data_IF_702625585332
#
_entry.id   IF_702625585332
#
_cell.length_a   1.000
_cell.length_b   1.000
_cell.length_c   1.000
_cell.angle_alpha   90.00
_cell.angle_beta   90.00
_cell.angle_gamma   90.00
#
_symmetry.space_group_name_H-M   'P 1'
#
loop_
_entity.id
_entity.type
_entity.pdbx_description
1 polymer ?
#
# COMPACT_ATOMS: atom_id res chain seq x y z
N UNK A 1 9.26 12.93 24.67
CA UNK A 1 9.06 14.04 23.86
C UNK A 1 10.10 14.59 23.24
N UNK A 2 9.53 15.11 21.51
CA UNK A 2 10.59 15.75 21.10
C UNK A 2 9.96 17.56 20.50
N UNK A 3 10.61 18.15 20.92
CA UNK A 3 10.09 19.47 20.34
C UNK A 3 10.89 19.73 19.59
N UNK A 4 10.00 20.33 18.26
CA UNK A 4 10.55 21.63 16.94
C UNK A 4 10.51 22.75 17.28
N UNK A 5 10.90 23.70 16.96
CA UNK A 5 10.77 25.19 16.51
C UNK A 5 10.27 25.42 15.13
N UNK A 6 9.81 26.92 15.05
CA UNK A 6 8.73 27.35 13.85
C UNK A 6 9.79 26.73 12.81
N UNK A 7 10.91 27.00 12.59
CA UNK A 7 12.03 26.60 12.06
C UNK A 7 12.19 25.16 11.33
N UNK A 8 12.15 24.28 12.16
CA UNK A 8 12.28 23.08 12.14
C UNK A 8 11.02 22.28 10.94
N UNK A 9 10.13 22.32 12.04
CA UNK A 9 8.86 21.85 11.77
C UNK A 9 8.42 22.25 10.50
N UNK A 10 9.03 23.90 9.93
CA UNK A 10 7.87 24.07 8.83
C UNK A 10 9.47 23.61 7.70
N UNK A 11 10.51 23.39 7.95
CA UNK A 11 11.96 23.10 7.14
C UNK A 11 11.36 21.37 6.87
N UNK A 12 10.61 20.79 7.76
CA UNK A 12 10.44 19.36 7.11
C UNK A 12 9.31 19.42 6.71
N UNK A 13 8.05 20.10 6.69
CA UNK A 13 6.78 20.04 6.14
C UNK A 13 7.09 20.94 4.75
N UNK A 14 8.02 21.23 4.56
CA UNK A 14 7.99 22.20 3.26
C UNK A 14 9.22 20.54 2.40
N UNK A 15 9.94 19.80 3.12
CA UNK A 15 10.66 18.61 2.38
C UNK A 15 9.65 17.77 2.06
N UNK A 16 8.83 17.42 2.95
CA UNK A 16 8.18 16.18 2.45
C UNK A 16 7.06 16.98 1.77
N UNK A 17 6.55 18.21 1.66
CA UNK A 17 5.60 18.56 0.47
C UNK A 17 6.43 18.68 -0.84
N UNK A 18 7.59 18.83 -0.97
CA UNK A 18 8.12 18.89 -1.90
C UNK A 18 8.55 17.13 -2.89
N UNK A 19 8.49 16.45 -1.67
CA UNK A 19 8.92 15.17 -2.43
C UNK A 19 7.86 14.54 -2.49
N UNK A 20 6.48 15.07 -2.42
CA UNK A 20 5.08 14.41 -3.11
C UNK A 20 4.88 15.07 -3.74
N UNK A 21 5.37 15.89 -4.44
CA UNK A 21 5.20 17.08 -5.12
C UNK A 21 5.73 16.38 -6.47
N UNK A 22 7.33 15.93 -6.30
CA UNK A 22 8.25 15.88 -7.45
C UNK A 22 7.42 14.03 -7.15
N UNK A 23 7.26 13.10 -6.88
CA UNK A 23 6.32 11.41 -6.57
C UNK A 23 5.09 11.76 -7.41
N UNK A 24 4.51 13.06 -7.32
CA UNK A 24 3.08 13.10 -7.87
C UNK A 24 3.23 13.73 -9.21
N UNK A 25 3.93 14.94 -9.41
CA UNK A 25 4.33 15.52 -10.86
C UNK A 25 3.62 15.03 -12.25
N UNK A 26 4.00 13.74 -12.47
CA UNK A 26 3.74 12.57 -13.88
C UNK A 26 2.12 12.38 -13.21
N UNK A 27 1.85 12.01 -12.66
CA UNK A 27 0.39 11.33 -12.39
C UNK A 27 -0.65 13.26 -12.54
N UNK A 28 -0.20 14.11 -11.77
CA UNK A 28 -0.98 15.15 -11.90
C UNK A 28 -0.73 15.66 -13.53
N UNK A 29 0.08 15.63 -13.80
CA UNK A 29 0.16 16.04 -15.94
C UNK A 29 -0.45 14.95 -16.47
N UNK A 30 -0.91 13.76 -16.58
CA UNK A 30 -1.40 13.12 -16.81
C UNK A 30 -2.44 13.45 -16.37
N UNK A 31 -3.47 13.08 -15.49
CA UNK A 31 -4.52 14.11 -14.82
C UNK A 31 -5.34 15.30 -15.79
N UNK A 32 -4.34 16.02 -16.08
CA UNK A 32 -4.65 17.51 -16.53
C UNK A 32 -4.49 17.59 -17.56
N UNK A 33 -4.52 16.24 -18.77
CA UNK A 33 -4.38 16.09 -20.03
C UNK A 33 -5.77 15.17 -19.94
N UNK A 34 -6.23 14.19 -19.10
CA UNK A 34 -6.96 13.30 -19.13
C UNK A 34 -6.90 11.73 -19.81
N UNK A 35 -5.16 12.20 -19.22
CA UNK A 35 -4.83 10.51 -19.79
C UNK A 35 -4.39 9.48 -18.52
N UNK A 36 -4.69 8.34 -18.77
CA UNK A 36 -4.57 7.39 -17.63
C UNK A 36 -3.56 6.15 -17.68
N UNK A 37 -2.93 5.89 -16.90
CA UNK A 37 -1.91 4.99 -16.70
C UNK A 37 -1.97 4.08 -15.58
N UNK A 38 -2.09 2.34 -15.91
CA UNK A 38 -3.06 1.40 -14.85
C UNK A 38 -1.70 1.42 -14.04
N UNK A 39 -0.39 1.50 -13.91
CA UNK A 39 0.35 1.37 -12.61
C UNK A 39 0.65 2.52 -11.92
N UNK A 40 0.55 3.50 -12.44
CA UNK A 40 0.96 4.75 -10.99
C UNK A 40 -0.59 5.15 -10.64
N UNK A 41 -1.40 5.15 -11.65
CA UNK A 41 -2.91 5.61 -11.08
C UNK A 41 -3.55 4.75 -10.07
N UNK A 42 -3.30 3.97 -9.86
CA UNK A 42 -3.72 2.45 -9.21
C UNK A 42 -3.82 2.81 -7.55
N UNK A 43 -2.36 3.16 -7.16
CA UNK A 43 -2.76 3.95 -5.72
C UNK A 43 -3.44 4.86 -5.84
N UNK A 44 -3.99 5.69 -6.45
CA UNK A 44 -4.53 6.79 -5.96
C UNK A 44 -6.34 6.36 -6.18
N UNK A 45 -6.70 5.72 -7.11
CA UNK A 45 -8.06 5.14 -7.40
C UNK A 45 -8.41 3.89 -6.73
N UNK A 46 -7.44 3.21 -6.60
CA UNK A 46 -7.77 1.49 -5.46
C UNK A 46 -7.92 2.19 -3.51
N UNK A 47 -6.64 2.67 -3.38
CA UNK A 47 -6.91 3.55 -1.86
C UNK A 47 -7.56 4.65 -1.76
N UNK A 48 -8.19 5.34 -2.26
CA UNK A 48 -8.89 6.69 -2.68
C UNK A 48 -8.20 8.06 -2.13
N UNK A 49 -6.70 7.31 -1.77
CA UNK A 49 -5.96 8.59 -0.94
C UNK A 49 -5.25 10.09 -1.69
N UNK A 50 -5.74 10.82 -1.69
CA UNK A 50 -6.13 12.00 -3.20
C UNK A 50 -4.31 12.47 -2.60
N UNK A 51 -3.42 12.83 -3.66
CA UNK A 51 -2.20 13.48 -3.57
C UNK A 51 -2.21 14.72 -2.52
N UNK A 52 -3.45 15.68 -2.47
CA UNK A 52 -3.52 16.25 -1.78
C UNK A 52 -3.18 16.42 -0.10
N UNK A 53 -3.99 15.24 0.31
CA UNK A 53 -3.60 14.23 1.63
C UNK A 53 -2.56 13.93 1.87
N UNK A 54 -1.95 12.89 0.96
CA UNK A 54 -0.75 12.59 1.06
C UNK A 54 0.82 13.74 1.62
N UNK A 55 0.27 14.72 0.43
CA UNK A 55 1.28 16.31 0.89
C UNK A 55 1.09 16.71 2.13
N UNK A 56 0.04 16.44 2.49
CA UNK A 56 0.10 17.19 4.00
C UNK A 56 0.86 16.78 4.88
N UNK A 57 1.61 17.48 5.71
CA UNK A 57 3.03 17.04 6.61
C UNK A 57 1.94 16.57 8.29
N UNK A 58 2.59 15.49 8.96
CA UNK A 58 2.17 15.30 10.06
C UNK A 58 3.20 14.77 10.63
N UNK A 59 3.29 15.18 11.80
CA UNK A 59 4.26 14.76 13.03
C UNK A 59 4.73 13.57 13.41
N UNK A 60 3.40 13.17 13.86
CA UNK A 60 3.07 12.10 14.63
C UNK A 60 2.74 12.27 16.09
N UNK A 61 2.93 11.13 17.33
CA UNK A 61 2.60 11.49 18.32
C UNK A 61 3.79 12.17 19.10
N UNK A 62 4.30 12.20 20.28
CA UNK A 62 5.14 12.69 21.01
C UNK A 62 6.02 13.89 20.78
N UNK A 63 5.51 14.72 19.38
CA UNK A 63 5.80 15.83 18.64
C UNK A 63 4.97 17.17 19.63
N UNK A 64 6.04 17.92 20.02
CA UNK A 64 5.55 19.20 20.27
C UNK A 64 6.00 20.26 19.11
N UNK A 65 5.29 21.20 18.42
CA UNK A 65 5.45 22.02 17.00
C UNK A 65 5.18 23.63 18.37
N UNK A 66 6.45 24.04 18.36
CA UNK A 66 6.19 26.11 18.67
C UNK A 66 5.65 26.92 17.78
N UNK A 67 5.35 27.21 18.03
CA UNK A 67 4.78 28.96 17.01
C UNK A 67 3.75 28.05 16.01
N UNK A 68 2.96 27.42 16.38
CA UNK A 68 2.35 26.42 15.24
C UNK A 68 0.91 27.10 15.44
N UNK A 69 0.15 27.45 16.19
CA UNK A 69 -1.19 27.89 16.42
C UNK A 69 -1.97 28.62 15.11
N UNK A 70 -0.78 29.73 14.11
CA UNK A 70 -1.58 29.89 13.31
C UNK A 70 -2.09 29.39 11.95
N UNK A 71 -1.22 28.00 11.94
CA UNK A 71 -1.12 27.17 10.87
C UNK A 71 -2.48 25.74 11.32
N UNK A 72 -2.35 25.42 12.53
CA UNK A 72 -3.11 23.92 13.24
C UNK A 72 -4.38 24.46 14.13
N UNK A 73 -4.66 25.34 14.27
CA UNK A 73 -6.06 26.46 14.57
C UNK A 73 -7.27 25.67 14.05
N UNK A 74 -8.06 25.02 14.12
CA UNK A 74 -9.15 24.00 13.75
C UNK A 74 -9.12 23.38 13.22
N UNK A 75 -7.19 22.16 12.88
CA UNK A 75 -7.18 21.28 12.00
C UNK A 75 -7.99 19.89 12.80
N UNK A 76 -8.33 18.94 12.53
CA UNK A 76 -9.13 17.69 12.99
C UNK A 76 -7.71 16.94 13.61
N UNK A 77 -7.74 16.74 14.81
CA UNK A 77 -6.83 15.53 15.08
C UNK A 77 -5.18 16.40 16.12
N UNK A 78 -5.34 17.71 16.24
CA UNK A 78 -4.64 18.78 17.05
C UNK A 78 -5.16 19.38 18.26
N UNK A 79 -4.55 19.24 19.45
CA UNK A 79 -4.14 20.50 20.27
C UNK A 79 -3.15 21.30 20.08
N UNK A 80 -4.04 22.83 20.42
CA UNK A 80 -3.59 24.34 20.51
C UNK A 80 -3.25 24.32 21.83
N UNK A 81 -1.86 24.17 22.59
CA UNK A 81 -1.77 25.09 24.08
C UNK A 81 -1.91 26.77 23.97
N UNK A 82 -2.16 27.33 25.43
CA UNK A 82 -2.18 28.72 25.85
C UNK A 82 -0.69 29.22 25.35
N UNK A 83 -0.04 28.73 24.99
CA UNK A 83 1.53 29.32 24.69
C UNK A 83 1.73 29.24 23.22
N UNK A 84 0.82 28.53 22.17
CA UNK A 84 0.73 28.48 20.85
C UNK A 84 1.47 27.57 20.29
N UNK A 85 1.97 26.47 21.55
CA UNK A 85 2.18 25.19 21.06
C UNK A 85 1.41 24.30 20.58
N UNK A 86 1.46 23.50 19.57
CA UNK A 86 0.66 22.19 18.97
C UNK A 86 1.06 21.08 19.09
N UNK A 87 0.49 19.69 19.31
CA UNK A 87 0.76 18.63 19.24
C UNK A 87 -0.79 17.57 19.10
N UNK A 88 -0.19 16.52 18.18
CA UNK A 88 -1.32 15.53 18.14
C UNK A 88 -2.05 15.28 19.89
N UNK A 89 -3.71 15.29 19.31
CA UNK A 89 -4.60 14.88 20.11
C UNK A 89 -4.99 14.17 20.40
N UNK A 90 -4.05 12.73 21.53
CA UNK A 90 -3.83 11.38 21.43
C UNK A 90 -5.43 11.06 21.62
N UNK A 91 -5.78 11.86 23.20
CA UNK A 91 -7.16 11.06 23.24
C UNK A 91 -7.86 11.26 22.28
N UNK A 92 -8.34 12.29 21.61
CA UNK A 92 -9.48 12.37 20.42
C UNK A 92 -9.08 11.67 19.91
N UNK A 93 -7.75 11.34 19.06
CA UNK A 93 -7.39 10.00 18.03
C UNK A 93 -7.68 9.07 18.67
N UNK A 94 -7.76 8.50 19.63
CA UNK A 94 -7.55 7.16 20.15
C UNK A 94 -9.20 7.14 20.54
N UNK A 95 -9.93 7.37 21.10
CA UNK A 95 -11.26 8.18 21.28
C UNK A 95 -12.07 7.57 19.48
N UNK A 96 -11.44 7.96 18.79
CA UNK A 96 -12.29 7.89 17.59
C UNK A 96 -12.11 7.07 16.87
N UNK A 97 -10.66 6.65 16.99
CA UNK A 97 -10.32 5.72 16.14
C UNK A 97 -9.59 4.42 16.60
N UNK A 98 -9.89 4.47 17.92
CA UNK A 98 -8.61 2.97 18.60
C UNK A 98 -9.27 1.54 17.88
N UNK A 99 -10.11 1.23 17.90
CA UNK A 99 -10.81 0.12 16.93
C UNK A 99 -9.57 -0.25 15.85
N UNK A 100 -10.04 0.93 15.14
CA UNK A 100 -8.97 0.90 13.78
C UNK A 100 -7.20 0.72 14.11
N UNK A 101 -6.93 1.36 15.17
CA UNK A 101 -5.40 1.25 15.61
C UNK A 101 -5.21 -0.06 15.96
N UNK A 102 -6.02 -0.85 17.02
CA UNK A 102 -6.34 -2.20 17.57
C UNK A 102 -5.72 -2.89 16.16
N UNK A 103 -6.74 -2.69 15.62
CA UNK A 103 -7.05 -3.95 14.31
C UNK A 103 -5.94 -3.46 13.01
N UNK A 104 -5.17 -2.44 13.29
CA UNK A 104 -4.10 -2.49 12.58
C UNK A 104 -2.68 -3.06 13.25
N UNK A 105 -2.67 -2.67 14.03
CA UNK A 105 -1.20 -3.68 15.44
C UNK A 105 -1.26 -4.75 15.21
N UNK A 106 -2.50 -5.01 15.32
CA UNK A 106 -2.77 -6.77 15.35
C UNK A 106 -2.88 -7.17 14.24
N UNK A 107 -3.06 -6.80 12.98
CA UNK A 107 -2.55 -7.71 11.93
C UNK A 107 -1.08 -7.33 11.19
N UNK A 108 -0.99 -6.52 11.70
CA UNK A 108 0.65 -6.46 10.84
C UNK A 108 1.35 -7.05 12.07
N UNK A 109 1.17 -6.82 13.65
CA UNK A 109 2.21 -8.02 14.48
C UNK A 109 1.69 -9.28 13.89
N UNK A 110 0.69 -9.88 13.17
CA UNK A 110 0.69 -11.20 13.18
C UNK A 110 1.32 -11.31 11.88
N UNK A 111 1.36 -10.62 11.15
CA UNK A 111 1.79 -10.28 9.85
C UNK A 111 3.32 -11.28 9.62
N UNK A 112 3.87 -10.15 10.83
CA UNK A 112 5.50 -10.16 11.26
C UNK A 112 5.62 -11.51 11.94
N UNK A 113 4.83 -11.98 12.36
CA UNK A 113 5.15 -13.39 13.47
C UNK A 113 5.02 -14.60 12.44
N UNK A 114 5.13 -14.51 11.20
CA UNK A 114 4.95 -15.56 10.37
C UNK A 114 6.21 -15.73 9.58
N UNK A 115 7.11 -16.60 9.07
CA UNK A 115 8.36 -16.99 7.67
C UNK A 115 7.45 -16.58 6.39
N UNK A 116 7.98 -15.71 5.33
CA UNK A 116 7.73 -15.36 4.34
C UNK A 116 7.46 -16.24 3.37
N UNK A 117 5.89 -16.62 2.97
CA UNK A 117 6.04 -17.57 2.03
C UNK A 117 6.11 -16.92 0.18
N UNK A 118 6.62 -17.35 -0.46
CA UNK A 118 7.10 -17.21 -1.63
C UNK A 118 6.77 -17.69 -3.29
N UNK A 119 5.43 -18.67 -2.88
CA UNK A 119 4.83 -19.41 -3.34
C UNK A 119 3.55 -18.89 -4.00
N UNK A 120 2.62 -17.57 -3.84
CA UNK A 120 2.00 -16.89 -5.03
C UNK A 120 2.33 -16.51 -6.32
N UNK A 121 3.78 -16.19 -6.21
CA UNK A 121 4.08 -15.76 -7.94
C UNK A 121 3.53 -14.62 -8.32
N UNK A 122 2.25 -13.81 -8.00
CA UNK A 122 1.62 -12.94 -8.46
C UNK A 122 0.53 -13.73 -9.10
N UNK A 123 0.07 -14.88 -8.82
CA UNK A 123 -0.73 -15.74 -9.85
C UNK A 123 -2.43 -15.17 -9.29
N UNK A 124 -2.20 -14.02 -8.50
CA UNK A 124 -3.89 -13.34 -8.61
C UNK A 124 -4.64 -12.96 -9.32
N UNK A 125 -3.64 -11.86 -10.64
CA UNK A 125 -3.56 -11.67 -11.48
C UNK A 125 -4.21 -12.23 -12.47
N UNK A 126 -3.63 -13.02 -11.99
CA UNK A 126 -3.98 -14.50 -13.70
C UNK A 126 -5.57 -14.97 -13.20
N UNK A 127 -5.64 -15.60 -11.64
CA UNK A 127 -7.17 -15.73 -11.90
C UNK A 127 -8.17 -14.30 -11.62
N UNK A 128 -7.59 -13.37 -11.81
CA UNK A 128 -8.54 -12.24 -12.13
C UNK A 128 -8.88 -12.27 -13.58
N UNK A 129 -8.23 -12.48 -14.49
CA UNK A 129 -8.52 -12.89 -16.08
C UNK A 129 -8.96 -14.09 -16.27
N UNK A 130 -9.27 -15.25 -15.66
CA UNK A 130 -9.02 -16.69 -16.06
C UNK A 130 -10.78 -16.87 -16.38
N UNK A 131 -10.65 -17.22 -17.90
CA UNK A 131 -11.87 -17.90 -18.72
C UNK A 131 -12.62 -16.75 -18.91
N UNK A 132 -12.34 -15.26 -18.53
CA UNK A 132 -13.26 -14.05 -19.30
C UNK A 132 -13.29 -13.89 -20.48
N UNK A 133 -14.77 -13.39 -21.00
CA UNK A 133 -15.54 -13.39 -22.46
C UNK A 133 -14.67 -12.36 -22.91
N UNK A 134 -14.57 -11.77 -24.04
CA UNK A 134 -14.14 -10.20 -24.79
C UNK A 134 -14.75 -9.03 -24.12
N UNK A 135 -13.91 -8.37 -23.46
CA UNK A 135 -14.97 -7.11 -22.71
C UNK A 135 -15.27 -7.30 -21.26
N UNK A 136 -14.53 -8.20 -20.78
CA UNK A 136 -15.07 -8.42 -19.20
C UNK A 136 -13.69 -7.95 -18.27
N UNK A 137 -12.94 -8.03 -19.21
CA UNK A 137 -11.08 -7.44 -18.43
C UNK A 137 -11.36 -5.95 -17.47
N UNK A 138 -10.92 -6.06 -16.75
CA UNK A 138 -10.49 -4.47 -15.63
C UNK A 138 -9.89 -4.39 -16.21
N UNK A 139 -8.83 -4.17 -16.91
CA UNK A 139 -7.74 -3.62 -17.90
C UNK A 139 -7.89 -3.19 -18.73
N UNK A 140 -9.24 -2.93 -19.51
CA UNK A 140 -9.59 -2.98 -20.43
C UNK A 140 -8.06 -2.47 -21.79
N UNK A 141 -7.70 -1.55 -21.32
CA UNK A 141 -6.56 -0.91 -21.79
C UNK A 141 -5.36 -1.92 -22.18
N UNK A 142 -5.06 -2.80 -21.52
CA UNK A 142 -4.02 -3.54 -21.68
C UNK A 142 -4.49 -4.86 -22.21
N UNK A 143 -3.69 -5.26 -23.41
CA UNK A 143 -4.10 -6.68 -24.06
C UNK A 143 -3.23 -7.81 -22.62
N UNK A 144 -3.73 -9.13 -23.48
CA UNK A 144 -3.07 -10.19 -22.45
C UNK A 144 -1.64 -10.83 -23.12
N UNK A 145 -0.51 -10.85 -22.61
CA UNK A 145 0.80 -10.74 -23.33
C UNK A 145 0.99 -12.46 -24.17
N UNK A 146 0.28 -13.23 -23.42
CA UNK A 146 0.24 -14.76 -24.07
C UNK A 146 -1.12 -15.21 -24.89
N UNK A 147 -2.79 -14.27 -25.07
CA UNK A 147 -3.50 -14.67 -25.47
C UNK A 147 -4.27 -14.97 -24.21
N UNK A 148 -5.60 -15.38 -24.28
CA UNK A 148 -6.62 -16.01 -23.68
C UNK A 148 -6.38 -17.02 -23.07
N UNK A 149 -6.16 -18.21 -24.25
CA UNK A 149 -5.58 -19.66 -23.87
C UNK A 149 -4.65 -19.98 -23.25
N UNK A 150 -3.75 -19.27 -23.86
CA UNK A 150 -2.18 -19.65 -23.23
C UNK A 150 -2.06 -19.09 -21.57
N UNK A 151 -2.79 -17.74 -21.57
CA UNK A 151 -3.08 -17.10 -20.09
C UNK A 151 -4.00 -18.31 -19.12
N UNK A 152 -4.87 -18.54 -19.61
CA UNK A 152 -5.82 -19.90 -18.64
C UNK A 152 -5.14 -21.06 -18.84
N UNK A 153 -3.70 -21.63 -19.46
CA UNK A 153 -3.02 -22.30 -19.23
C UNK A 153 -2.26 -22.48 -18.04
N UNK A 154 -1.92 -21.31 -17.80
CA UNK A 154 -0.96 -20.64 -16.70
C UNK A 154 -1.85 -20.78 -15.39
N UNK A 155 -2.96 -20.55 -15.50
CA UNK A 155 -3.73 -20.56 -14.53
C UNK A 155 -4.22 -22.12 -13.57
N UNK A 156 -4.39 -22.97 -15.18
CA UNK A 156 -4.68 -24.45 -15.14
C UNK A 156 -3.19 -25.06 -14.83
N UNK A 157 -2.22 -24.74 -14.82
CA UNK A 157 -1.61 -25.51 -14.78
C UNK A 157 -0.34 -25.41 -13.23
N UNK A 158 -1.05 -24.16 -12.38
CA UNK A 158 -0.54 -23.97 -11.31
C UNK A 158 -1.01 -24.08 -10.32
N UNK A 159 -0.39 -24.32 -9.12
CA UNK A 159 -0.88 -24.51 -7.65
C UNK A 159 -0.79 -22.97 -7.24
N UNK A 160 -2.93 -22.24 -7.08
CA UNK A 160 -2.48 -21.12 -6.77
C UNK A 160 -3.01 -20.65 -5.34
N UNK A 161 -2.43 -19.49 -4.61
CA UNK A 161 -2.15 -19.65 -3.44
C UNK A 161 -2.40 -18.56 -2.47
N UNK A 162 -3.39 -17.71 -3.37
CA UNK A 162 -3.21 -16.14 -2.64
C UNK A 162 -4.21 -16.25 -1.26
N UNK A 163 -3.00 -15.62 -0.78
CA UNK A 163 -3.95 -15.82 0.88
C UNK A 163 -4.13 -14.28 1.37
N UNK A 164 -3.95 -13.19 0.28
CA UNK A 164 -4.94 -11.85 0.35
C UNK A 164 -6.20 -11.68 0.08
N UNK A 165 -7.33 -11.42 1.13
CA UNK A 165 -7.98 -11.21 0.96
C UNK A 165 -8.67 -10.46 -0.09
N UNK A 166 -8.25 -8.86 -0.20
CA UNK A 166 -7.87 -7.84 -1.43
C UNK A 166 -8.04 -8.38 -2.28
N UNK A 167 -7.16 -9.06 -2.91
CA UNK A 167 -6.75 -9.47 -4.52
C UNK A 167 -7.92 -10.76 -4.29
N UNK A 168 -7.97 -12.09 -3.89
CA UNK A 168 -8.81 -12.97 -3.85
C UNK A 168 -10.17 -12.38 -4.29
N UNK A 169 -10.88 -11.44 -3.35
CA UNK A 169 -12.09 -10.97 -3.86
C UNK A 169 -12.65 -10.75 -5.62
N UNK A 170 -11.56 -10.58 -6.23
CA UNK A 170 -11.60 -10.33 -7.14
C UNK A 170 -11.09 -11.38 -8.51
N UNK A 171 -10.96 -12.81 -7.89
CA UNK A 171 -10.98 -13.78 -8.69
C UNK A 171 -12.51 -13.99 -9.98
N UNK A 172 -12.38 -14.80 -10.63
CA UNK A 172 -13.33 -14.93 -11.05
C UNK A 172 -13.64 -16.09 -11.31
N UNK A 173 -15.33 -16.33 -11.09
CA UNK A 173 -16.08 -17.38 -10.32
C UNK A 173 -15.48 -18.99 -10.77
N UNK A 174 -14.69 -18.90 -11.92
CA UNK A 174 -14.06 -20.38 -12.28
C UNK A 174 -12.80 -20.45 -11.61
N UNK A 175 -12.05 -18.96 -11.25
CA UNK A 175 -10.94 -19.17 -10.49
C UNK A 175 -10.80 -19.53 -9.03
N UNK A 176 -12.37 -18.97 -8.38
CA UNK A 176 -12.75 -19.06 -7.22
C UNK A 176 -11.65 -20.66 -6.07
N UNK A 177 -12.52 -21.43 -7.03
CA UNK A 177 -12.68 -22.87 -6.67
C UNK A 177 -10.61 -23.44 -6.95
N UNK A 178 -9.76 -22.94 -7.73
CA UNK A 178 -8.41 -22.95 -7.93
C UNK A 178 -7.36 -22.68 -6.97
N UNK A 179 -7.73 -21.58 -6.35
CA UNK A 179 -7.09 -21.46 -4.94
C UNK A 179 -7.03 -22.21 -3.73
N UNK A 180 -6.00 -22.84 -3.32
CA UNK A 180 -5.93 -23.46 -2.60
C UNK A 180 -6.53 -23.34 -0.67
N UNK A 181 -6.30 -21.73 -1.19
CA UNK A 181 -7.09 -21.03 0.36
C UNK A 181 -8.37 -20.30 0.26
N UNK A 182 -8.89 -19.60 0.98
CA UNK A 182 -10.69 -18.98 0.81
C UNK A 182 -10.21 -18.04 1.90
N UNK A 183 -9.22 -17.34 1.87
CA UNK A 183 -9.41 -16.22 3.23
C UNK A 183 -10.41 -15.48 3.02
N UNK A 184 -11.45 -14.67 4.30
CA UNK A 184 -11.97 -13.66 4.08
C UNK A 184 -11.68 -12.57 4.85
N UNK A 185 -12.78 -11.86 5.27
CA UNK A 185 -12.10 -10.08 5.52
C UNK A 185 -12.14 -10.43 6.77
N UNK A 186 -12.74 -11.64 7.54
CA UNK A 186 -12.91 -11.77 9.09
C UNK A 186 -11.59 -12.66 9.65
N UNK A 187 -10.89 -13.76 8.73
CA UNK A 187 -9.64 -14.14 8.64
C UNK A 187 -8.98 -13.38 8.45
N UNK A 188 -8.84 -12.03 7.72
CA UNK A 188 -7.21 -11.84 7.18
C UNK A 188 -6.10 -11.50 7.90
N UNK A 189 -6.64 -11.43 9.30
CA UNK A 189 -4.97 -11.57 10.28
C UNK A 189 -4.60 -12.70 10.12
N UNK A 190 -5.11 -13.98 9.75
CA UNK A 190 -4.69 -15.21 9.84
C UNK A 190 -3.99 -15.76 8.69
N UNK A 191 -3.97 -15.02 7.62
CA UNK A 191 -3.73 -15.30 6.23
C UNK A 191 -3.00 -14.69 5.64
N UNK A 192 -3.13 -13.03 6.25
CA UNK A 192 -1.72 -12.12 5.73
C UNK A 192 -0.08 -12.97 5.74
N UNK A 193 0.49 -12.87 5.09
CA UNK A 193 1.56 -13.39 4.64
C UNK A 193 3.07 -12.38 4.38
N UNK A 194 3.98 -12.20 4.89
CA UNK A 194 4.76 -10.88 5.14
C UNK A 194 5.88 -10.54 4.02
N UNK A 195 5.57 -11.78 2.91
CA UNK A 195 5.99 -11.96 1.15
C UNK A 195 5.01 -11.59 0.31
N UNK A 196 3.87 -11.50 0.88
CA UNK A 196 2.73 -10.55 0.00
C UNK A 196 3.02 -9.43 -0.62
N UNK A 197 2.64 -9.31 -1.57
CA UNK A 197 3.08 -8.30 -2.65
C UNK A 197 2.06 -7.12 -2.00
N UNK A 198 0.79 -6.71 -1.56
CA UNK A 198 -0.30 -6.84 -1.85
C UNK A 198 -0.35 -6.22 -0.06
N UNK A 199 0.13 -7.06 0.42
CA UNK A 199 0.31 -6.71 2.17
C UNK A 199 1.05 -6.16 2.36
N UNK A 200 2.56 -5.88 1.49
CA UNK A 200 3.12 -4.87 1.29
C UNK A 200 2.88 -3.53 0.91
N UNK A 201 2.33 -3.70 -0.11
CA UNK A 201 1.78 -2.29 -0.58
C UNK A 201 0.83 -1.53 0.55
N UNK A 202 -0.25 -2.52 0.85
CA UNK A 202 -1.01 -2.22 2.14
C UNK A 202 -0.37 -1.58 3.39
N UNK A 203 0.48 -1.82 4.10
CA UNK A 203 1.42 -0.84 4.75
C UNK A 203 1.50 0.79 4.46
N UNK A 204 0.84 1.26 3.17
CA UNK A 204 0.60 2.57 2.67
C UNK A 204 -0.84 2.97 3.00
N UNK A 205 -1.72 1.71 2.58
CA UNK A 205 -2.64 1.83 3.53
C UNK A 205 -2.98 2.22 4.88
N UNK A 206 -2.24 1.23 5.30
CA UNK A 206 -2.72 1.04 6.89
C UNK A 206 -2.01 2.68 7.49
N UNK A 207 -0.79 3.32 7.00
CA UNK A 207 -0.10 4.60 7.13
C UNK A 207 -0.82 5.37 7.19
N UNK A 208 -1.66 5.72 6.30
CA UNK A 208 -2.53 7.00 5.58
C UNK A 208 -3.71 6.75 6.21
N UNK A 209 -4.62 5.73 6.79
CA UNK A 209 -5.94 5.21 7.40
C UNK A 209 -5.45 5.81 9.14
N UNK A 210 -4.04 5.88 9.83
CA UNK A 210 -4.09 6.52 10.55
C UNK A 210 -3.58 7.47 11.11
N UNK A 211 -3.76 8.67 9.62
CA UNK A 211 -3.03 9.62 9.93
C UNK A 211 -4.28 10.71 10.77
N UNK A 212 -4.13 11.62 11.36
CA UNK A 212 -2.24 11.79 11.67
C UNK A 212 -1.36 11.44 12.64
N UNK A 213 -1.39 10.22 13.08
CA UNK A 213 -1.35 9.78 14.15
C UNK A 213 0.48 9.21 13.16
N UNK A 214 0.07 8.37 12.12
CA UNK A 214 1.26 7.93 11.80
C UNK A 214 2.17 9.17 11.31
N UNK A 215 3.27 9.39 11.22
CA UNK A 215 4.33 9.99 11.22
C UNK A 215 4.12 10.37 9.37
N UNK A 216 4.60 11.35 8.68
CA UNK A 216 4.75 11.72 7.38
C UNK A 216 5.56 10.96 6.33
N UNK A 217 6.87 10.87 7.33
CA UNK A 217 7.93 9.80 6.35
C UNK A 217 7.70 8.44 6.54
N UNK A 218 6.89 8.33 7.18
CA UNK A 218 6.44 6.57 7.29
C UNK A 218 5.29 6.49 6.30
N UNK A 219 4.36 7.27 6.15
CA UNK A 219 3.73 7.32 4.89
C UNK A 219 4.53 7.55 3.47
N UNK A 220 5.10 8.44 3.42
CA UNK A 220 6.06 8.86 2.37
C UNK A 220 6.81 7.57 1.79
N UNK A 221 7.64 6.77 2.54
CA UNK A 221 8.07 5.72 2.52
C UNK A 221 7.30 4.83 1.77
N UNK A 222 6.03 4.52 3.11
CA UNK A 222 5.45 3.24 2.45
C UNK A 222 5.14 3.52 1.12
N UNK A 223 4.32 4.64 0.60
CA UNK A 223 4.05 5.21 -0.15
C UNK A 223 5.00 4.92 -1.82
N UNK A 224 6.14 5.10 -1.47
CA UNK A 224 7.32 4.68 -2.04
C UNK A 224 7.30 3.53 -2.18
N UNK A 225 7.14 2.59 -1.38
CA UNK A 225 7.29 1.02 -1.26
C UNK A 225 6.24 0.59 -2.04
N UNK A 226 4.96 1.21 -1.92
CA UNK A 226 3.56 0.76 -2.92
C UNK A 226 4.24 0.97 -4.43
N UNK A 227 4.71 2.18 -4.79
CA UNK A 227 5.28 1.98 -6.12
C UNK A 227 6.23 0.77 -6.70
N UNK A 228 6.81 0.92 -6.06
CA UNK A 228 7.82 -0.52 -6.24
C UNK A 228 7.16 -1.55 -6.07
N UNK A 229 5.92 -2.12 -5.54
CA UNK A 229 5.55 -3.40 -5.51
C UNK A 229 4.30 -2.89 -6.47
N UNK A 230 3.26 -2.49 -7.04
CA UNK A 230 2.79 -2.13 -7.93
C UNK A 230 3.59 -2.18 -9.54
N UNK A 231 4.57 -1.78 -9.62
CA UNK A 231 4.98 -2.05 -10.42
C UNK A 231 5.61 -3.45 -10.87
N UNK A 232 6.08 -4.02 -9.81
CA UNK A 232 6.64 -5.84 -10.05
C UNK A 232 5.34 -6.87 -10.34
N UNK A 233 3.97 -5.83 -9.54
CA UNK A 233 2.55 -6.90 -9.53
C UNK A 233 2.14 -6.86 -11.26
N UNK A 234 1.93 -5.52 -11.57
CA UNK A 234 2.28 -5.17 -13.08
C UNK A 234 3.39 -6.24 -14.13
N UNK A 235 4.54 -5.92 -13.46
CA UNK A 235 5.10 -6.73 -15.08
C UNK A 235 5.00 -8.37 -14.74
N UNK A 236 4.68 -8.99 -13.18
CA UNK A 236 4.47 -10.56 -13.40
C UNK A 236 2.90 -10.48 -13.61
N UNK A 237 1.98 -9.53 -13.90
CA UNK A 237 0.75 -9.77 -14.59
C UNK A 237 0.85 -10.52 -15.95
N UNK A 238 -0.59 -11.11 -15.86
CA UNK A 238 -0.73 -11.54 -17.53
C UNK A 238 -0.90 -10.90 -19.04
N UNK A 239 -1.04 -9.27 -17.93
CA UNK A 239 -1.21 -7.99 -19.21
C UNK A 239 0.43 -7.74 -19.78
N UNK A 240 0.18 -7.17 -21.25
CA UNK A 240 1.47 -6.32 -21.94
C UNK A 240 1.66 -5.35 -21.27
N UNK A 241 2.54 -4.95 -20.67
CA UNK A 241 2.95 -3.89 -20.28
C UNK A 241 3.79 -3.07 -20.79
N UNK A 242 4.22 -3.42 -21.94
CA UNK A 242 5.55 -2.99 -22.94
C UNK A 242 5.19 -1.35 -22.64
N UNK A 243 4.08 -1.11 -23.58
CA UNK A 243 3.30 0.33 -23.65
C UNK A 243 3.69 0.94 -22.86
N UNK A 244 3.86 0.66 -21.28
CA UNK A 244 4.23 1.76 -20.13
C UNK A 244 5.88 1.98 -20.07
N UNK A 245 6.45 0.97 -20.93
CA UNK A 245 7.79 1.34 -20.82
C UNK A 245 9.00 0.42 -19.69
N UNK A 246 7.36 -0.58 -19.54
CA UNK A 246 8.01 -2.20 -18.62
C UNK A 246 8.50 -2.91 -19.29
N UNK A 247 8.91 -3.93 -18.74
CA UNK A 247 9.84 -5.52 -19.57
C UNK A 247 9.00 -6.35 -18.31
N UNK A 248 7.71 -7.23 -18.81
CA UNK A 248 7.37 -8.35 -18.09
C UNK A 248 8.26 -9.41 -17.24
N UNK A 249 7.94 -9.49 -16.78
CA UNK A 249 8.67 -10.62 -15.53
C UNK A 249 7.43 -11.87 -15.63
N UNK A 250 8.30 -13.21 -16.80
CA UNK A 250 7.75 -14.26 -17.03
C UNK A 250 7.40 -15.07 -16.55
N UNK A 251 6.55 -15.00 -15.45
CA UNK A 251 6.59 -15.95 -14.14
C UNK A 251 5.82 -17.48 -14.47
N UNK A 252 5.24 -17.37 -15.34
CA UNK A 252 5.24 -18.97 -16.60
C UNK A 252 5.94 -19.80 -16.83
N UNK A 253 7.38 -19.09 -16.65
CA UNK A 253 8.71 -19.62 -16.72
C UNK A 253 9.24 -19.85 -15.58
N UNK A 254 10.34 -20.47 -15.54
CA UNK A 254 11.17 -20.80 -14.08
C UNK A 254 12.15 -19.63 -13.64
N UNK A 255 12.64 -19.18 -15.11
CA UNK A 255 13.67 -17.62 -14.73
C UNK A 255 12.19 -16.88 -14.63
N UNK A 256 11.78 -16.51 -15.27
CA UNK A 256 10.73 -15.28 -14.60
C UNK A 256 10.58 -15.20 -12.95
N UNK A 257 10.00 -16.88 -13.08
CA UNK A 257 9.84 -17.15 -11.12
C UNK A 257 10.94 -16.81 -10.44
N UNK A 258 12.12 -16.88 -10.75
CA UNK A 258 13.26 -16.93 -9.87
C UNK A 258 13.82 -15.48 -9.66
N UNK A 259 13.14 -14.37 -10.68
CA UNK A 259 13.67 -13.16 -10.91
C UNK A 259 12.57 -12.55 -10.08
N UNK A 260 10.97 -12.82 -9.96
CA UNK A 260 10.00 -12.33 -9.19
C UNK A 260 10.36 -12.68 -7.95
N UNK A 261 11.04 -14.01 -7.04
CA UNK A 261 11.43 -14.49 -5.71
C UNK A 261 11.83 -13.54 -5.54
N UNK A 262 13.17 -13.26 -6.39
CA UNK A 262 14.17 -12.45 -5.81
C UNK A 262 14.04 -11.03 -5.29
N UNK A 263 13.05 -10.03 -6.10
CA UNK A 263 12.67 -9.06 -5.83
C UNK A 263 11.29 -9.26 -4.93
N UNK A 264 10.89 -10.08 -4.47
CA UNK A 264 9.64 -10.11 -3.85
C UNK A 264 10.18 -10.02 -2.53
N UNK A 265 11.40 -10.95 -2.43
CA UNK A 265 12.29 -10.99 -0.78
C UNK A 265 12.98 -9.58 -0.63
N UNK A 266 13.22 -8.81 -1.70
CA UNK A 266 13.31 -7.58 -1.54
C UNK A 266 12.57 -6.47 -0.79
N UNK A 267 11.31 -6.40 -1.31
CA UNK A 267 10.12 -5.88 -1.08
C UNK A 267 9.59 -6.62 0.47
N UNK A 268 9.52 -7.61 0.49
CA UNK A 268 9.52 -8.04 2.02
C UNK A 268 10.36 -7.38 3.14
N UNK A 269 11.60 -7.41 2.82
CA UNK A 269 12.18 -7.06 4.13
C UNK A 269 11.94 -5.06 4.34
N UNK A 270 11.44 -4.55 2.90
CA UNK A 270 11.36 -2.98 3.58
C UNK A 270 9.96 -3.32 3.83
N UNK A 271 8.82 -3.72 3.62
CA UNK A 271 7.19 -3.80 4.20
C UNK A 271 7.41 -4.41 5.26
N UNK A 272 8.22 -5.03 5.77
CA UNK A 272 8.45 -5.85 7.13
C UNK A 272 9.16 -4.76 8.36
N UNK A 273 10.31 -3.91 7.61
CA UNK A 273 10.30 -2.60 8.02
C UNK A 273 9.86 -1.36 8.40
N UNK A 274 8.77 -1.63 7.54
CA UNK A 274 7.50 0.07 7.59
C UNK A 274 6.85 -1.21 8.59
N UNK A 275 6.52 -2.44 8.87
CA UNK A 275 4.92 -2.74 9.61
C UNK A 275 5.62 -2.17 11.00
N UNK A 276 6.88 -2.80 11.32
CA UNK A 276 7.36 -2.81 12.83
C UNK A 276 7.53 -1.10 12.92
N UNK A 277 7.71 0.00 12.12
CA UNK A 277 7.42 1.29 12.78
C UNK A 277 6.00 1.67 12.68
N UNK A 278 5.13 1.24 11.74
CA UNK A 278 3.64 1.21 12.06
C UNK A 278 3.64 0.61 13.65
N UNK A 279 3.68 -0.48 13.93
CA UNK A 279 3.31 -1.17 15.05
C UNK A 279 3.39 -0.04 16.25
N UNK A 280 4.84 -0.24 16.18
CA UNK A 280 5.84 0.82 17.37
C UNK A 280 4.89 2.52 17.31
N UNK A 281 3.87 2.90 16.19
CA UNK A 281 3.24 4.06 16.46
C UNK A 281 1.83 3.65 16.81
N UNK A 282 1.67 2.59 16.91
CA UNK A 282 0.03 1.92 17.45
C UNK A 282 -0.03 1.60 18.75
N UNK A 283 1.49 1.22 19.55
CA UNK A 283 1.86 0.61 20.44
C UNK A 283 1.47 2.22 21.49
N UNK A 284 2.29 3.20 21.15
CA UNK A 284 2.31 4.30 21.76
C UNK A 284 1.03 5.20 21.32
N UNK A 285 0.06 4.96 20.99
CA UNK A 285 -1.53 4.89 20.70
C UNK A 285 -2.42 4.41 21.79
N UNK A 286 -2.29 3.08 21.90
CA UNK A 286 -3.13 2.25 22.87
C UNK A 286 -2.26 2.32 24.44
N UNK A 287 -3.43 2.62 24.95
CA UNK A 287 -2.92 2.31 26.60
C UNK A 287 -2.16 1.11 26.82
N UNK A 288 -0.99 0.80 27.86
CA UNK A 288 -0.55 0.55 28.27
C UNK A 288 -1.15 -1.26 29.08
#
# INVERSE_FOLDING_TARGET
MTTLTRDEWRARARAHEAAVDELTAAHRERRARGERHAVEDFLFEYYAHRPSHLRRWHPGPDVTLLDAADVYTGRSGYTVDSDGSVRLDVDDFVGRRGRTVTFVRDLLTATLSRPGTHDCFGLHEWAMVYRLQPGEQRHEQLSLRLGQEATDAVVEGYRIRCSHFDAYRFFTPDAVGRNTLRPTREDQADHEQPACLHAGMDTYKWAFKLAPAVPSEVTLDAFRHALRVRRLDMQASPYDVSGLGLHPVAIETPEGKAEYVARQRELMVTSNSLRRRIVEVCDRLLPR
#
